data_IF_543413273528
#
_entry.id   IF_543413273528
#
_cell.length_a   1.000
_cell.length_b   1.000
_cell.length_c   1.000
_cell.angle_alpha   90.00
_cell.angle_beta   90.00
_cell.angle_gamma   90.00
#
_symmetry.space_group_name_H-M   'P 1'
#
loop_
_entity.id
_entity.type
_entity.pdbx_description
1 polymer ?
#
# COMPACT_ATOMS: atom_id res chain seq x y z
N UNK A 1 -15.59 2.93 11.97
CA UNK A 1 -14.58 3.57 10.72
C UNK A 1 -13.78 2.00 10.23
N UNK A 2 -14.10 2.42 9.67
CA UNK A 2 -13.18 1.29 7.91
C UNK A 2 -11.86 1.32 8.06
N UNK A 3 -11.48 0.57 7.95
CA UNK A 3 -10.06 0.72 7.81
C UNK A 3 -9.27 -0.50 6.58
N UNK A 4 -8.27 -0.94 5.74
CA UNK A 4 -7.91 -1.94 5.06
C UNK A 4 -6.17 -2.17 5.38
N UNK A 5 -6.11 -3.26 5.95
CA UNK A 5 -5.03 -3.56 5.98
C UNK A 5 -4.53 -4.39 5.07
N UNK A 6 -2.96 -4.02 4.90
CA UNK A 6 -2.17 -4.54 3.68
C UNK A 6 -1.13 -5.17 4.54
N UNK A 7 -1.03 -6.52 3.80
CA UNK A 7 -0.53 -7.59 4.19
C UNK A 7 0.86 -8.10 3.01
N UNK A 8 2.17 -8.45 3.41
CA UNK A 8 2.98 -8.58 2.82
C UNK A 8 3.31 -10.36 2.08
N UNK A 9 3.95 -10.52 1.49
CA UNK A 9 3.99 -11.86 0.67
C UNK A 9 4.57 -13.21 2.01
N UNK A 10 4.25 -12.71 3.16
CA UNK A 10 4.43 -13.73 4.13
C UNK A 10 3.13 -13.73 5.24
N UNK A 11 2.32 -12.81 4.63
CA UNK A 11 1.03 -12.31 5.40
C UNK A 11 1.33 -11.98 6.55
N UNK A 12 2.00 -10.81 6.75
CA UNK A 12 2.74 -9.84 8.02
C UNK A 12 1.90 -8.73 7.71
N UNK A 13 0.94 -8.56 8.42
CA UNK A 13 0.47 -6.99 8.37
C UNK A 13 1.53 -5.96 8.57
N UNK A 14 1.57 -5.15 7.46
CA UNK A 14 2.82 -3.96 7.76
C UNK A 14 1.76 -2.60 7.44
N UNK A 15 0.89 -2.33 7.09
CA UNK A 15 0.41 -1.15 6.94
C UNK A 15 -1.39 -1.32 6.99
N UNK A 16 -2.20 -0.17 6.82
CA UNK A 16 -3.87 0.35 6.85
C UNK A 16 -3.51 1.28 6.15
N UNK A 17 -4.77 1.67 5.36
CA UNK A 17 -5.17 2.40 4.57
C UNK A 17 -6.39 3.14 6.23
N UNK A 18 -6.88 4.27 5.84
CA UNK A 18 -7.49 4.68 6.66
C UNK A 18 -8.72 5.58 5.29
N UNK A 19 -9.43 5.02 5.53
CA UNK A 19 -10.72 6.27 4.34
C UNK A 19 -11.31 7.49 4.84
N UNK A 20 -11.09 7.22 6.00
CA UNK A 20 -11.65 8.97 6.41
C UNK A 20 -10.24 10.01 6.93
N UNK A 21 -9.00 9.57 6.35
CA UNK A 21 -8.26 10.52 6.77
C UNK A 21 -7.60 10.59 5.49
N UNK A 22 -8.18 11.31 4.06
CA UNK A 22 -7.52 11.48 2.54
C UNK A 22 -7.06 10.42 2.07
N UNK A 23 -7.44 9.05 2.42
CA UNK A 23 -6.80 7.78 1.83
C UNK A 23 -5.26 7.66 2.25
N UNK A 24 -4.95 8.01 3.57
CA UNK A 24 -3.33 8.15 3.96
C UNK A 24 -3.62 6.51 4.42
N UNK A 25 -2.37 6.30 3.85
CA UNK A 25 -1.49 5.34 4.46
C UNK A 25 -0.47 4.84 5.70
N UNK A 26 -1.22 4.69 6.66
CA UNK A 26 -0.05 4.44 8.04
C UNK A 26 0.69 3.10 8.20
N UNK A 27 1.93 2.85 8.48
CA UNK A 27 2.42 1.66 9.27
C UNK A 27 1.31 1.87 10.49
N UNK A 28 1.43 0.47 11.18
CA UNK A 28 1.32 0.31 12.63
C UNK A 28 1.93 1.10 13.79
N UNK A 29 2.73 1.53 13.73
CA UNK A 29 3.32 2.38 14.79
C UNK A 29 3.18 3.57 14.57
N UNK A 30 2.07 3.98 13.93
CA UNK A 30 1.40 5.43 13.88
C UNK A 30 1.68 6.26 12.59
N UNK A 31 2.78 5.93 11.89
CA UNK A 31 3.90 6.50 10.75
C UNK A 31 3.27 7.21 9.63
N UNK A 32 2.64 7.63 9.04
CA UNK A 32 2.24 7.70 8.14
C UNK A 32 3.57 7.70 6.55
N UNK A 33 3.25 6.82 5.76
CA UNK A 33 4.25 6.66 4.85
C UNK A 33 3.74 6.90 3.50
N UNK A 34 2.24 6.46 3.05
CA UNK A 34 1.85 7.22 1.73
C UNK A 34 0.65 7.79 1.64
N UNK A 35 -0.05 8.00 0.54
CA UNK A 35 -1.34 7.83 0.41
C UNK A 35 -2.07 7.68 -1.16
N UNK A 36 -3.39 8.01 -1.34
CA UNK A 36 -4.08 7.38 -2.46
C UNK A 36 -4.48 8.66 -3.44
N UNK A 37 -4.11 8.70 -4.31
CA UNK A 37 -4.99 9.46 -5.10
C UNK A 37 -5.40 9.07 -6.36
N UNK A 38 -7.20 8.79 -7.01
CA UNK A 38 -7.36 7.24 -7.79
C UNK A 38 -6.89 6.38 -7.61
N UNK A 39 -6.21 5.32 -9.06
CA UNK A 39 -5.33 4.32 -8.20
C UNK A 39 -3.44 4.17 -8.21
N UNK A 40 -2.76 5.46 -7.91
CA UNK A 40 -1.63 5.68 -7.79
C UNK A 40 -1.14 5.64 -6.40
N UNK A 41 -0.49 4.94 -5.74
CA UNK A 41 0.01 5.42 -4.68
C UNK A 41 1.40 6.22 -4.51
N UNK A 42 1.35 7.39 -3.68
CA UNK A 42 2.37 8.28 -3.42
C UNK A 42 2.69 9.05 -1.94
N UNK A 43 4.68 8.62 -2.19
CA UNK A 43 4.58 9.15 -1.06
C UNK A 43 4.85 10.66 -0.59
N UNK A 44 4.83 11.15 0.51
CA UNK A 44 4.72 12.21 0.51
C UNK A 44 5.89 13.35 0.43
N UNK A 45 6.64 12.84 -0.23
CA UNK A 45 7.88 13.66 -0.99
C UNK A 45 7.02 13.90 -2.40
N UNK A 46 5.83 13.46 -2.63
CA UNK A 46 5.77 13.22 -4.50
C UNK A 46 5.73 12.07 -5.16
N UNK A 47 6.89 11.43 -4.78
CA UNK A 47 7.36 9.91 -5.77
C UNK A 47 5.89 8.75 -5.97
N UNK A 48 5.59 8.48 -7.13
CA UNK A 48 4.87 7.49 -7.77
C UNK A 48 5.50 6.33 -6.63
N UNK A 49 5.12 5.85 -6.24
CA UNK A 49 5.59 5.00 -5.23
C UNK A 49 4.53 3.21 -6.41
N UNK A 50 3.78 3.10 -6.66
CA UNK A 50 2.74 2.52 -7.31
C UNK A 50 1.11 1.88 -7.77
N UNK A 51 0.39 0.93 -7.79
CA UNK A 51 -0.79 1.49 -7.85
C UNK A 51 -1.58 0.33 -7.00
N UNK A 52 -3.05 0.76 -6.81
CA UNK A 52 -3.49 0.71 -5.55
C UNK A 52 -4.72 -0.33 -6.46
N UNK A 53 -5.00 -1.86 -7.05
CA UNK A 53 -6.27 -2.08 -8.16
C UNK A 53 -6.28 -3.55 -7.50
N UNK A 54 -8.05 -3.41 -7.28
CA UNK A 54 -8.41 -5.18 -7.26
C UNK A 54 -7.41 -5.81 -5.91
N UNK A 55 -7.71 -4.94 -5.00
CA UNK A 55 -7.39 -5.18 -3.43
C UNK A 55 -5.90 -5.34 -3.39
N UNK A 56 -4.92 -5.33 -4.45
CA UNK A 56 -3.57 -5.13 -4.35
C UNK A 56 -2.84 -3.97 -4.66
N UNK A 57 -1.79 -3.84 -3.82
CA UNK A 57 -0.82 -2.88 -4.22
C UNK A 57 0.55 -3.00 -5.18
N UNK A 58 0.26 -2.75 -6.38
CA UNK A 58 1.48 -2.92 -7.76
C UNK A 58 2.50 -1.96 -7.27
N UNK A 59 4.10 -2.54 -7.66
CA UNK A 59 4.82 -1.46 -7.98
C UNK A 59 5.00 -0.63 -9.13
N UNK A 60 5.86 -0.12 -9.53
CA UNK A 60 5.53 0.74 -10.79
C UNK A 60 6.02 -0.27 -12.42
N UNK A 61 6.41 -1.66 -11.96
CA UNK A 61 6.64 -2.41 -13.00
C UNK A 61 5.31 -3.18 -13.23
N UNK A 62 4.15 -3.41 -12.35
CA UNK A 62 3.22 -4.14 -12.05
C UNK A 62 3.38 -5.87 -11.37
N UNK A 63 4.32 -5.73 -10.39
CA UNK A 63 4.55 -6.72 -9.67
C UNK A 63 3.75 -6.74 -8.24
N UNK A 64 3.45 -7.88 -7.34
CA UNK A 64 2.75 -7.41 -6.72
C UNK A 64 3.04 -7.37 -5.45
N UNK A 65 3.01 -6.07 -4.44
CA UNK A 65 3.72 -5.74 -3.25
C UNK A 65 3.05 -6.56 -1.92
N UNK A 66 1.76 -5.48 -1.92
CA UNK A 66 1.01 -6.04 -0.77
C UNK A 66 -0.26 -6.69 -1.14
N UNK A 67 -0.95 -7.54 -0.06
CA UNK A 67 -2.37 -7.53 -0.92
C UNK A 67 -3.74 -7.33 0.53
N UNK A 68 -4.72 -6.87 0.36
CA UNK A 68 -5.41 -7.08 1.23
C UNK A 68 -6.92 -8.01 1.47
N UNK A 69 -7.66 -7.95 2.15
CA UNK A 69 -8.47 -8.81 1.93
C UNK A 69 -9.50 -8.99 1.08
N UNK A 70 -9.53 -7.81 0.24
CA UNK A 70 -10.51 -7.73 -0.93
C UNK A 70 -9.40 -7.93 -2.53
N UNK A 71 -8.39 -8.92 -1.94
CA UNK A 71 -7.43 -8.83 -2.82
C UNK A 71 -8.07 -10.03 -4.26
N UNK A 72 -8.11 -9.45 -5.31
CA UNK A 72 -9.01 -10.75 -6.42
C UNK A 72 -7.26 -10.79 -7.76
N UNK A 73 -7.48 -12.54 -8.09
CA UNK A 73 -6.56 -12.50 -8.80
C UNK A 73 -5.21 -12.24 -8.24
N UNK A 74 -3.86 -12.53 -8.91
CA UNK A 74 -2.67 -12.54 -8.47
C UNK A 74 -2.05 -13.63 -7.88
N UNK A 75 -1.18 -13.82 -7.12
CA UNK A 75 -0.57 -14.81 -6.35
C UNK A 75 -1.47 -15.48 -5.93
N UNK A 76 -0.84 -16.50 -5.58
CA UNK A 76 -1.69 -17.22 -4.20
C UNK A 76 -1.40 -16.78 -2.68
N UNK A 77 -1.90 -15.99 -2.27
CA UNK A 77 -1.84 -15.23 -0.71
C UNK A 77 -1.86 -16.43 0.50
N UNK A 78 -0.40 -16.12 0.91
CA UNK A 78 0.06 -16.73 1.70
C UNK A 78 -1.65 -16.27 3.33
N UNK A 79 -1.72 -17.22 4.28
CA UNK A 79 -2.19 -16.97 5.76
C UNK A 79 -1.94 -15.86 6.35
N UNK A 80 -2.75 -14.95 6.75
CA UNK A 80 -2.86 -13.67 7.32
C UNK A 80 -2.40 -14.06 8.34
N UNK A 81 -0.92 -13.25 9.12
CA UNK A 81 -1.03 -13.27 10.16
C UNK A 81 -1.96 -12.52 11.23
N UNK A 82 -2.09 -12.64 12.47
CA UNK A 82 -2.48 -11.84 13.65
C UNK A 82 -2.19 -10.15 13.25
N UNK A 83 -3.11 -9.46 13.11
CA UNK A 83 -2.63 -8.20 13.21
C UNK A 83 -2.01 -7.47 14.22
N UNK A 84 -1.42 -6.32 14.32
CA UNK A 84 -0.71 -5.99 15.32
C UNK A 84 -1.66 -4.59 15.59
N UNK A 85 -2.27 -4.20 17.15
CA UNK A 85 -2.53 -2.84 17.19
C UNK A 85 -2.12 -1.93 16.61
N UNK A 86 -3.22 -0.93 16.55
CA UNK A 86 -2.80 0.39 15.58
C UNK A 86 -2.35 0.99 16.99
N UNK A 87 -1.22 1.89 16.63
CA UNK A 87 -0.59 3.10 17.47
C UNK A 87 -1.53 4.02 17.33
N UNK A 88 -1.86 5.19 17.73
CA UNK A 88 -2.12 6.35 17.77
C UNK A 88 -1.37 7.28 16.35
N UNK A 89 -2.21 7.46 15.45
CA UNK A 89 -0.91 8.20 13.97
C UNK A 89 -1.12 9.64 14.36
N UNK A 90 0.25 9.44 13.86
CA UNK A 90 1.03 10.95 13.88
C UNK A 90 0.96 11.60 12.96
N UNK A 91 1.57 13.08 13.11
CA UNK A 91 1.33 14.02 12.16
C UNK A 91 1.23 14.04 10.89
N UNK A 92 0.81 14.35 9.82
CA UNK A 92 1.14 13.89 8.17
C UNK A 92 2.42 14.94 8.14
N UNK A 93 2.53 14.38 7.54
CA UNK A 93 3.25 15.41 6.86
C UNK A 93 3.39 16.49 5.50
N UNK A 94 3.58 17.75 5.37
CA UNK A 94 3.06 18.30 4.14
C UNK A 94 3.35 17.43 2.77
N UNK A 95 1.85 17.07 1.95
CA UNK A 95 1.99 16.82 1.02
C UNK A 95 3.32 17.50 -0.18
N UNK A 96 4.35 16.83 -0.80
CA UNK A 96 5.00 17.28 -1.58
C UNK A 96 4.43 17.43 -3.46
N UNK A 97 4.20 18.34 -4.26
CA UNK A 97 3.60 17.77 -5.47
C UNK A 97 3.75 16.50 -5.96
N UNK A 98 2.88 16.34 -6.76
CA UNK A 98 3.09 14.72 -7.00
C UNK A 98 3.60 14.81 -8.35
N UNK A 99 4.17 14.16 -9.03
CA UNK A 99 5.08 13.52 -9.81
C UNK A 99 4.27 12.70 -10.78
N UNK A 100 4.20 13.57 -12.05
CA UNK A 100 3.25 12.40 -13.41
C UNK A 100 3.35 10.75 -13.20
N UNK A 101 2.11 10.16 -12.38
CA UNK A 101 2.40 8.95 -12.69
C UNK A 101 2.54 7.86 -13.55
N UNK A 102 3.53 6.94 -13.76
CA UNK A 102 3.74 6.59 -14.62
C UNK A 102 2.65 5.82 -15.95
N UNK A 103 3.06 5.17 -16.94
CA UNK A 103 2.30 4.61 -17.69
C UNK A 103 1.79 3.07 -16.56
N UNK A 104 0.51 2.89 -16.51
CA UNK A 104 0.27 1.84 -15.84
C UNK A 104 0.47 0.54 -16.59
N UNK A 105 1.17 -0.29 -16.07
CA UNK A 105 1.73 -1.37 -16.21
C UNK A 105 0.87 -2.39 -16.47
N UNK A 106 1.02 -3.41 -17.41
CA UNK A 106 0.23 -4.87 -17.31
C UNK A 106 0.61 -5.59 -15.83
N UNK A 107 -0.34 -6.12 -14.83
CA UNK A 107 -0.09 -6.13 -13.79
C UNK A 107 0.21 -7.95 -14.02
N UNK A 108 0.94 -8.10 -13.09
CA UNK A 108 1.80 -9.23 -12.85
C UNK A 108 1.49 -10.46 -11.86
N UNK A 109 1.87 -11.56 -12.32
CA UNK A 109 1.16 -12.80 -11.61
C UNK A 109 2.36 -12.85 -10.38
N UNK A 110 3.16 -12.01 -10.06
CA UNK A 110 4.23 -12.16 -9.11
C UNK A 110 4.44 -11.62 -8.46
N UNK A 111 4.81 -11.85 -7.27
CA UNK A 111 5.46 -11.20 -6.03
C UNK A 111 7.00 -10.25 -6.63
N UNK A 112 6.84 -8.86 -6.13
CA UNK A 112 7.81 -7.95 -6.31
C UNK A 112 8.82 -8.38 -5.50
N UNK A 113 10.27 -8.89 -6.04
CA UNK A 113 11.39 -9.09 -5.11
C UNK A 113 12.03 -7.92 -4.14
N UNK A 114 11.33 -7.21 -4.45
CA UNK A 114 12.07 -5.93 -3.19
C UNK A 114 10.89 -4.97 -2.53
N UNK A 115 10.16 -5.94 -2.16
CA UNK A 115 8.91 -5.48 -1.10
C UNK A 115 9.07 -5.01 -0.23
N UNK A 116 9.76 -5.27 0.45
CA UNK A 116 10.50 -5.10 1.83
C UNK A 116 10.87 -3.07 2.25
N UNK A 117 11.11 -2.75 0.79
CA UNK A 117 11.76 -1.26 0.91
C UNK A 117 10.63 -0.39 0.16
N UNK A 118 9.41 -0.69 0.21
CA UNK A 118 8.34 -0.47 -0.70
C UNK A 118 8.05 1.12 -0.33
N UNK A 119 7.58 1.23 0.93
CA UNK A 119 7.21 2.09 1.84
C UNK A 119 8.48 3.00 2.40
#
# INVERSE_FOLDING_TARGET
>A
MEYLTFYNKQGKAIAWLSDSDEETIYLFDGKPVAWICGNSVYSFNGSHLGFFENGWIYDNKGYCVYFTQEATGGPIRPTKQICPVRSITKVKPIKRPKTIPPINPIKKLSWSIDSDNFF
#
